data_IF_090967263406
#
_entry.id   IF_090967263406
#
_cell.length_a   1.000
_cell.length_b   1.000
_cell.length_c   1.000
_cell.angle_alpha   90.00
_cell.angle_beta   90.00
_cell.angle_gamma   90.00
#
_symmetry.space_group_name_H-M   'P 1'
#
loop_
_entity.id
_entity.type
_entity.pdbx_description
1 polymer ?
#
# COMPACT_ATOMS: atom_id res chain seq x y z
N UNK A 1 14.85 -57.42 23.47
CA UNK A 1 14.86 -56.76 24.78
C UNK A 1 15.33 -55.82 24.53
N UNK A 2 16.65 -55.21 23.55
CA UNK A 2 16.94 -53.99 23.46
C UNK A 2 17.09 -52.99 22.67
N UNK A 3 16.31 -53.17 21.79
CA UNK A 3 15.73 -51.95 20.70
C UNK A 3 14.93 -51.14 21.53
N UNK A 4 14.17 -51.38 22.23
CA UNK A 4 13.26 -50.42 22.48
C UNK A 4 13.42 -49.61 24.06
N UNK A 5 15.00 -49.81 24.37
CA UNK A 5 15.25 -48.74 25.48
C UNK A 5 16.55 -48.02 24.83
N UNK A 6 16.83 -48.19 23.89
CA UNK A 6 17.36 -47.06 22.70
C UNK A 6 16.69 -45.97 22.11
N UNK A 7 15.24 -46.12 22.06
CA UNK A 7 14.30 -45.37 21.61
C UNK A 7 13.59 -44.36 22.60
N UNK A 8 13.55 -44.99 24.14
CA UNK A 8 13.26 -44.19 25.20
C UNK A 8 14.22 -43.23 25.62
N UNK A 9 15.70 -43.58 25.38
CA UNK A 9 16.78 -42.85 25.72
C UNK A 9 17.11 -41.45 24.75
N UNK A 10 16.68 -41.83 23.41
CA UNK A 10 16.64 -40.79 22.50
C UNK A 10 15.80 -39.79 22.69
N UNK A 11 14.41 -39.84 23.05
CA UNK A 11 13.35 -39.09 23.22
C UNK A 11 13.50 -38.03 24.59
N UNK A 12 14.30 -38.71 25.76
CA UNK A 12 14.25 -38.17 26.94
C UNK A 12 15.88 -36.75 26.49
N UNK A 13 16.33 -37.30 25.76
CA UNK A 13 17.52 -35.64 25.40
C UNK A 13 17.24 -34.93 24.27
N UNK A 14 16.20 -35.08 23.58
CA UNK A 14 15.66 -34.16 22.43
C UNK A 14 14.54 -32.73 23.44
N UNK A 15 14.03 -33.51 24.28
CA UNK A 15 13.07 -32.48 25.39
C UNK A 15 13.81 -31.77 26.21
N UNK A 16 15.46 -32.03 26.36
CA UNK A 16 15.76 -30.72 26.92
C UNK A 16 16.63 -29.94 26.87
N UNK A 17 16.75 -29.86 24.81
CA UNK A 17 17.28 -29.29 24.33
C UNK A 17 16.35 -27.79 23.71
N UNK A 18 14.90 -27.83 23.89
CA UNK A 18 13.98 -27.00 23.34
C UNK A 18 13.52 -26.12 24.42
N UNK A 19 13.98 -26.06 25.62
CA UNK A 19 13.63 -25.05 26.88
C UNK A 19 14.62 -23.52 27.01
N UNK A 20 15.93 -23.87 26.08
CA UNK A 20 16.58 -22.67 25.86
C UNK A 20 16.38 -21.44 24.74
N UNK A 21 15.28 -21.49 24.26
CA UNK A 21 14.34 -20.06 23.04
C UNK A 21 14.12 -19.24 24.43
N UNK A 22 14.89 -18.20 25.06
CA UNK A 22 15.13 -17.30 25.63
C UNK A 22 13.58 -16.44 24.00
N UNK A 23 12.57 -16.47 24.88
CA UNK A 23 11.91 -15.14 24.31
C UNK A 23 12.24 -13.71 24.69
N UNK A 24 13.07 -12.93 23.67
CA UNK A 24 13.31 -11.77 23.99
C UNK A 24 11.95 -10.94 23.62
N UNK A 25 11.29 -10.24 24.64
CA UNK A 25 9.82 -9.25 24.54
C UNK A 25 11.17 -8.03 24.41
N UNK A 26 10.93 -7.75 23.09
CA UNK A 26 11.64 -6.13 22.97
C UNK A 26 10.46 -5.44 23.14
N UNK A 27 10.46 -4.37 24.60
CA UNK A 27 9.58 -3.55 24.40
C UNK A 27 10.23 -2.41 23.25
N UNK A 28 9.00 -2.19 22.64
CA UNK A 28 8.92 -1.04 21.95
C UNK A 28 7.89 -0.62 22.56
N UNK A 29 8.72 0.84 23.43
CA UNK A 29 7.64 2.27 24.14
C UNK A 29 7.00 2.40 22.65
N UNK A 30 5.60 2.53 22.83
CA UNK A 30 4.87 3.41 22.14
C UNK A 30 4.64 4.67 22.87
N UNK A 31 5.80 5.44 22.51
CA UNK A 31 5.79 7.02 22.75
C UNK A 31 4.32 7.00 22.30
N UNK A 32 3.17 7.65 22.71
CA UNK A 32 1.75 7.95 23.06
C UNK A 32 2.44 9.20 22.41
N UNK A 33 2.76 9.39 21.03
CA UNK A 33 2.72 10.73 20.07
C UNK A 33 1.44 10.84 19.45
N UNK A 34 1.17 11.53 20.62
CA UNK A 34 -0.52 12.40 20.23
C UNK A 34 -0.47 13.45 18.76
N UNK A 35 -0.57 13.04 17.87
CA UNK A 35 -1.00 13.80 16.54
C UNK A 35 -2.13 14.63 17.02
N UNK A 36 -1.55 15.89 17.21
CA UNK A 36 -2.58 17.29 17.83
C UNK A 36 -2.52 17.78 15.86
N UNK A 37 -3.44 16.88 15.55
CA UNK A 37 -4.44 17.98 14.30
C UNK A 37 -4.58 18.87 14.34
N UNK A 38 -3.63 19.54 13.72
CA UNK A 38 -3.70 21.21 13.70
C UNK A 38 -4.27 21.37 12.32
N UNK A 39 -5.70 21.88 13.36
CA UNK A 39 -6.97 22.60 12.75
C UNK A 39 -6.29 23.90 11.84
N UNK A 40 -6.20 23.92 10.63
CA UNK A 40 -5.36 25.56 10.13
C UNK A 40 -7.38 26.19 10.17
N UNK A 41 -6.87 26.89 11.02
CA UNK A 41 -8.42 27.96 11.47
C UNK A 41 -7.52 29.01 10.33
N UNK A 42 -8.25 29.19 9.76
CA UNK A 42 -8.51 30.26 8.73
C UNK A 42 -9.16 32.04 9.56
N UNK A 43 -8.01 32.24 10.46
CA UNK A 43 -8.38 33.42 10.89
C UNK A 43 -8.47 34.68 10.00
N UNK A 44 -9.74 34.84 9.97
CA UNK A 44 -9.95 35.89 8.35
C UNK A 44 -9.58 37.06 9.30
N UNK A 45 -8.75 37.79 9.07
CA UNK A 45 -8.30 39.24 9.69
C UNK A 45 -9.88 40.08 9.53
N UNK A 46 -10.17 40.84 10.32
CA UNK A 46 -11.71 41.35 10.36
C UNK A 46 -10.99 42.88 10.10
N UNK A 47 -10.47 43.39 9.10
CA UNK A 47 -10.10 44.85 9.33
C UNK A 47 -11.40 45.95 8.21
N UNK A 48 -11.33 46.41 9.56
CA UNK A 48 -12.38 47.52 9.95
C UNK A 48 -12.25 48.78 9.55
N UNK A 49 -11.43 48.92 7.67
CA UNK A 49 -11.73 50.56 7.57
C UNK A 49 -11.58 50.25 5.75
N UNK A 50 -12.13 49.38 4.99
CA UNK A 50 -11.71 50.06 3.55
C UNK A 50 -13.26 50.61 3.01
N UNK A 51 -13.38 52.36 2.77
CA UNK A 51 -14.26 52.85 2.09
C UNK A 51 -14.58 52.00 0.72
N UNK A 52 -16.41 52.31 0.56
CA UNK A 52 -16.78 51.93 -0.74
C UNK A 52 -16.25 52.86 -1.77
N UNK A 53 -15.92 52.20 -2.40
CA UNK A 53 -15.49 53.21 -3.79
C UNK A 53 -15.37 51.81 -4.84
N UNK A 54 -16.59 51.18 -4.75
CA UNK A 54 -17.22 50.37 -6.42
C UNK A 54 -16.93 51.44 -7.62
N UNK A 55 -15.47 50.93 -8.58
CA UNK A 55 -15.64 51.66 -10.20
C UNK A 55 -16.00 50.80 -10.75
N UNK A 56 -16.66 50.75 -11.57
CA UNK A 56 -17.54 49.94 -12.59
C UNK A 56 -16.38 48.87 -13.84
N UNK A 57 -16.38 47.66 -13.10
CA UNK A 57 -15.75 46.91 -14.65
C UNK A 57 -17.33 46.24 -15.41
N UNK A 58 -17.15 47.38 -16.23
CA UNK A 58 -17.63 47.03 -17.63
C UNK A 58 -17.61 45.75 -18.34
N UNK A 59 -18.53 45.12 -17.82
CA UNK A 59 -18.36 43.47 -18.57
C UNK A 59 -18.62 43.43 -20.28
N UNK A 60 -17.20 43.25 -21.19
CA UNK A 60 -17.15 43.10 -22.11
C UNK A 60 -17.97 41.70 -22.74
N UNK A 61 -19.16 42.01 -22.90
CA UNK A 61 -19.53 41.22 -23.77
C UNK A 61 -19.31 41.32 -25.05
N UNK A 62 -18.13 40.30 -25.71
CA UNK A 62 -18.65 39.66 -27.05
C UNK A 62 -17.18 38.64 -27.31
N UNK A 63 -17.91 37.47 -28.26
CA UNK A 63 -17.12 36.49 -28.71
C UNK A 63 -16.43 34.83 -28.18
N UNK A 64 -17.58 34.21 -28.19
CA UNK A 64 -17.94 32.97 -28.88
C UNK A 64 -16.50 32.14 -28.54
N UNK A 65 -15.76 31.94 -27.50
CA UNK A 65 -15.00 30.79 -28.17
C UNK A 65 -15.48 29.57 -28.77
N UNK A 66 -15.65 29.47 -29.69
CA UNK A 66 -16.66 28.20 -30.61
C UNK A 66 -15.20 27.15 -31.06
N UNK A 67 -15.68 25.44 -30.00
CA UNK A 67 -14.49 24.89 -29.96
C UNK A 67 -13.78 23.97 -31.14
N UNK A 68 -12.52 23.88 -30.72
CA UNK A 68 -11.81 22.56 -31.83
C UNK A 68 -11.11 22.20 -30.52
N UNK A 69 -11.93 20.82 -29.94
CA UNK A 69 -11.17 19.90 -29.15
C UNK A 69 -10.98 18.96 -30.54
N UNK A 70 -9.85 19.56 -30.99
CA UNK A 70 -9.76 18.17 -32.37
C UNK A 70 -9.21 16.70 -31.74
N UNK A 71 -9.88 15.94 -32.00
CA UNK A 71 -10.41 14.54 -31.67
C UNK A 71 -8.98 13.58 -31.84
N UNK A 72 -8.28 14.20 -31.22
CA UNK A 72 -6.58 13.56 -30.79
C UNK A 72 -6.69 12.31 -30.01
N UNK A 73 -7.98 11.20 -30.37
CA UNK A 73 -8.23 9.80 -30.04
C UNK A 73 -7.35 9.13 -30.19
N UNK A 74 -6.05 8.79 -30.32
CA UNK A 74 -5.13 8.43 -31.04
C UNK A 74 -3.62 8.79 -30.69
N UNK A 75 -3.22 8.31 -29.40
CA UNK A 75 -1.68 8.07 -29.35
C UNK A 75 -1.57 8.14 -27.52
N UNK A 76 -1.93 7.42 -26.64
CA UNK A 76 -1.15 6.21 -25.49
C UNK A 76 -1.52 5.29 -25.07
N UNK A 77 -1.46 4.16 -26.25
CA UNK A 77 -1.45 2.89 -26.00
C UNK A 77 -0.37 2.66 -24.88
N UNK A 78 -0.98 3.12 -23.54
CA UNK A 78 -0.26 3.32 -21.74
C UNK A 78 0.19 1.65 -22.00
N UNK A 79 1.57 1.48 -22.23
CA UNK A 79 1.80 -0.03 -21.74
C UNK A 79 1.75 -0.38 -19.98
N UNK A 80 0.76 -0.68 -19.80
CA UNK A 80 0.54 -0.94 -18.21
C UNK A 80 1.37 -2.25 -18.00
N UNK A 81 2.07 -1.13 -17.15
CA UNK A 81 2.84 -2.47 -16.68
C UNK A 81 2.51 -3.97 -15.71
N UNK A 82 3.32 -4.90 -16.14
CA UNK A 82 3.00 -6.31 -16.17
C UNK A 82 2.96 -6.75 -14.32
N UNK A 83 3.12 -5.39 -13.48
CA UNK A 83 2.91 -5.49 -12.34
C UNK A 83 1.67 -5.04 -11.45
N UNK A 84 0.86 -4.41 -12.41
CA UNK A 84 -0.68 -4.09 -12.03
C UNK A 84 -1.52 -5.56 -12.39
N UNK A 85 -2.15 -5.37 -11.32
CA UNK A 85 -3.14 -6.50 -11.76
C UNK A 85 -4.44 -6.13 -11.90
N UNK A 86 -5.26 -6.56 -12.79
CA UNK A 86 -6.76 -6.43 -13.23
C UNK A 86 -7.73 -7.59 -12.41
N UNK A 87 -8.93 -6.87 -12.59
CA UNK A 87 -9.98 -8.35 -12.09
C UNK A 87 -9.94 -9.26 -10.82
N UNK A 88 -9.41 -10.64 -11.13
CA UNK A 88 -9.69 -11.50 -9.80
C UNK A 88 -8.18 -11.90 -10.32
N UNK A 89 -6.90 -11.42 -8.99
CA UNK A 89 -6.18 -11.58 -9.09
C UNK A 89 -5.81 -13.07 -8.13
N UNK A 90 -4.91 -14.16 -8.60
CA UNK A 90 -4.69 -14.94 -8.56
C UNK A 90 -3.34 -15.03 -8.16
N UNK A 91 -3.25 -14.97 -6.79
CA UNK A 91 -1.90 -14.55 -5.92
C UNK A 91 -0.82 -16.04 -6.30
N UNK A 92 -1.40 -17.40 -6.22
CA UNK A 92 -0.62 -18.62 -6.66
C UNK A 92 0.21 -18.50 -7.34
N UNK A 93 -0.06 -18.37 -8.53
CA UNK A 93 0.28 -17.39 -10.06
C UNK A 93 1.35 -16.53 -10.18
N UNK A 94 1.32 -16.00 -8.99
CA UNK A 94 2.37 -14.61 -8.58
C UNK A 94 3.46 -14.92 -8.42
N UNK A 95 3.35 -16.37 -7.10
CA UNK A 95 4.47 -16.63 -6.52
C UNK A 95 5.20 -17.93 -7.46
N UNK A 96 5.97 -17.42 -8.57
CA UNK A 96 6.49 -18.30 -9.50
C UNK A 96 7.58 -19.12 -8.68
N UNK A 97 8.02 -18.76 -7.28
CA UNK A 97 9.15 -19.41 -6.63
C UNK A 97 8.59 -20.72 -5.58
N UNK A 98 7.45 -20.31 -5.07
CA UNK A 98 6.64 -21.17 -4.52
C UNK A 98 6.93 -20.73 -2.70
N UNK A 99 7.58 -19.72 -2.71
CA UNK A 99 8.44 -19.55 -1.41
C UNK A 99 6.95 -18.88 -0.40
N UNK A 100 5.98 -18.92 -0.67
CA UNK A 100 4.71 -18.33 -0.03
C UNK A 100 4.63 -16.80 -0.06
N UNK A 101 5.56 -16.26 -0.37
CA UNK A 101 5.51 -14.50 -0.37
C UNK A 101 5.30 -13.93 -1.50
N UNK A 102 5.00 -12.32 -1.75
CA UNK A 102 4.96 -11.68 -2.37
C UNK A 102 5.19 -10.73 -2.25
N UNK A 103 5.80 -9.65 -3.23
CA UNK A 103 6.18 -8.15 -3.09
C UNK A 103 5.10 -7.56 -3.20
N UNK A 104 4.65 -6.71 -2.07
CA UNK A 104 3.28 -5.55 -2.50
C UNK A 104 3.41 -4.51 -2.69
N UNK A 105 3.03 -3.32 -3.20
CA UNK A 105 2.82 -2.02 -3.03
C UNK A 105 1.72 -1.56 -2.15
N UNK A 106 1.89 -0.50 -0.41
CA UNK A 106 1.71 0.09 0.22
C UNK A 106 0.05 1.02 0.43
N UNK A 107 0.31 1.60 -0.82
CA UNK A 107 -0.45 2.46 -1.58
C UNK A 107 -1.39 1.62 -2.89
N UNK A 108 -1.09 1.15 -3.67
CA UNK A 108 -1.12 0.84 -5.05
C UNK A 108 -1.47 -1.06 -4.71
N UNK A 109 -2.38 -1.62 -3.94
CA UNK A 109 -2.40 -3.04 -3.79
C UNK A 109 -2.90 -4.09 -4.49
N UNK A 110 -2.78 -3.38 -5.73
CA UNK A 110 -3.01 -4.21 -7.03
C UNK A 110 -1.52 -4.49 -8.22
N UNK A 111 -0.85 -3.46 -7.30
CA UNK A 111 0.93 -3.74 -7.70
C UNK A 111 1.11 -5.21 -7.12
N UNK A 112 1.97 -6.14 -7.54
CA UNK A 112 2.05 -7.13 -7.08
C UNK A 112 2.98 -8.01 -7.78
N UNK A 113 4.40 -8.47 -7.42
CA UNK A 113 5.41 -9.08 -8.33
C UNK A 113 6.09 -10.18 -7.12
N UNK A 114 6.24 -11.36 -7.74
CA UNK A 114 7.74 -12.34 -7.60
C UNK A 114 8.88 -11.66 -6.69
N UNK A 115 9.18 -10.81 -7.50
CA UNK A 115 10.60 -10.49 -6.97
C UNK A 115 10.51 -8.93 -6.62
N UNK A 116 11.24 -8.60 -6.04
CA UNK A 116 11.43 -7.14 -5.57
C UNK A 116 11.72 -6.11 -6.65
N UNK A 117 11.13 -5.35 -6.35
CA UNK A 117 11.30 -4.15 -7.32
C UNK A 117 10.61 -2.80 -6.78
N UNK A 118 10.12 -2.24 -7.95
CA UNK A 118 9.19 -0.32 -7.51
C UNK A 118 7.89 -0.81 -8.58
N UNK A 119 6.76 -0.02 -7.89
CA UNK A 119 5.93 0.22 -7.93
C UNK A 119 6.09 1.55 -9.43
N UNK A 120 5.56 0.72 -10.24
CA UNK A 120 5.44 1.78 -11.62
C UNK A 120 4.23 3.09 -11.53
N UNK A 121 3.53 3.06 -10.65
CA UNK A 121 2.58 3.87 -9.96
C UNK A 121 3.51 5.48 -9.59
N UNK A 122 3.82 4.46 -7.91
CA UNK A 122 4.29 5.05 -7.18
C UNK A 122 5.77 5.26 -6.99
N UNK A 123 6.66 4.75 -7.60
CA UNK A 123 8.45 4.29 -7.40
C UNK A 123 8.45 4.20 -6.22
N UNK A 124 7.65 3.94 -5.05
CA UNK A 124 7.94 3.51 -4.09
C UNK A 124 8.53 1.61 -4.20
N UNK A 125 9.35 1.46 -3.11
CA UNK A 125 9.90 -0.35 -3.16
C UNK A 125 8.70 -0.89 -3.19
N UNK A 126 8.40 -2.16 -3.30
CA UNK A 126 7.75 -2.85 -2.73
C UNK A 126 7.91 -3.89 -1.72
N UNK A 127 7.21 -3.76 -0.65
CA UNK A 127 7.44 -4.50 0.46
C UNK A 127 7.06 -6.12 0.29
N UNK A 128 7.60 -6.99 0.79
CA UNK A 128 7.69 -8.25 0.99
C UNK A 128 6.37 -8.24 1.97
N UNK A 129 6.00 -9.57 1.44
CA UNK A 129 4.78 -9.73 2.83
C UNK A 129 4.18 -11.63 1.81
N UNK A 130 3.70 -11.98 3.19
CA UNK A 130 3.32 -13.67 2.86
C UNK A 130 2.20 -13.78 1.75
N UNK A 131 1.65 -14.67 1.33
CA UNK A 131 0.51 -15.00 0.46
C UNK A 131 -1.10 -14.44 1.35
N UNK A 132 -0.42 -15.24 2.72
CA UNK A 132 -2.46 -15.14 3.42
C UNK A 132 -2.22 -13.06 3.49
N UNK A 133 -1.40 -12.15 3.93
CA UNK A 133 -0.82 -10.67 4.09
C UNK A 133 -1.74 -10.10 2.94
N UNK A 134 -1.30 -10.57 1.45
CA UNK A 134 -1.62 -10.10 0.03
C UNK A 134 -2.95 -9.95 -0.09
N UNK A 135 -3.48 -11.31 0.13
CA UNK A 135 -4.87 -11.76 0.22
C UNK A 135 -5.81 -10.55 1.51
N UNK A 136 -5.47 -10.61 2.69
CA UNK A 136 -5.99 -9.95 3.12
C UNK A 136 -5.83 -8.37 2.86
N UNK A 137 -4.94 -7.82 2.57
CA UNK A 137 -4.52 -6.59 1.76
C UNK A 137 -6.06 -6.72 0.40
N UNK A 138 -5.87 -7.20 -0.24
CA UNK A 138 -6.73 -7.12 -1.65
C UNK A 138 -7.85 -7.07 -1.04
N UNK A 139 -8.05 -7.99 -0.35
CA UNK A 139 -9.88 -7.98 -0.11
C UNK A 139 -10.09 -7.20 1.03
N UNK A 140 -9.47 -6.39 2.35
CA UNK A 140 -9.66 -5.11 2.44
C UNK A 140 -9.83 -3.60 1.66
N UNK A 141 -9.37 -3.94 0.56
CA UNK A 141 -9.23 -3.00 -0.11
C UNK A 141 -10.07 -2.85 -1.86
N UNK A 142 -11.46 -3.93 -1.77
CA UNK A 142 -12.34 -3.91 -2.67
C UNK A 142 -11.50 -4.66 -3.62
N UNK A 143 -10.88 -5.77 -3.97
CA UNK A 143 -9.97 -6.46 -4.82
C UNK A 143 -10.58 -7.69 -4.63
N UNK A 144 -10.46 -8.31 -5.68
CA UNK A 144 -11.21 -10.06 -6.18
C UNK A 144 -9.94 -10.66 -5.98
N UNK A 145 -10.04 -11.87 -5.18
CA UNK A 145 -8.74 -12.74 -5.30
C UNK A 145 -9.22 -14.44 -5.26
N UNK A 146 -8.68 -15.30 -6.21
CA UNK A 146 -9.20 -16.32 -6.45
C UNK A 146 -7.58 -17.31 -5.94
#
# INVERSE_FOLDING_TARGET
MNTLKIFANFFLVAMFLLSSYTFAQDKTDSTKTKHKMMHHQHDMMKDSSMQNKMHDMKMMKDSTHQMMMENKKEMMGEKKSPLIREGEIDLESIDENKDGKVYQDVMDWNVISDKPGKCPLCNMKLKEVSLDKAKENLLKNGFKVK
#
